data_IF_342892522142
#
_entry.id   IF_342892522142
#
_cell.length_a   1.000
_cell.length_b   1.000
_cell.length_c   1.000
_cell.angle_alpha   90.00
_cell.angle_beta   90.00
_cell.angle_gamma   90.00
#
_symmetry.space_group_name_H-M   'P 1'
#
loop_
_entity.id
_entity.type
_entity.pdbx_description
1 polymer ?
#
# COMPACT_ATOMS: atom_id res chain seq x y z
N UNK A 1 2.89 20.19 -0.90
CA UNK A 1 2.07 18.94 -1.41
C UNK A 1 1.63 18.91 -2.75
N UNK A 2 1.87 20.24 -3.64
CA UNK A 2 1.65 20.40 -4.65
C UNK A 2 2.26 19.40 -5.29
N UNK A 3 3.54 19.23 -5.68
CA UNK A 3 4.34 18.31 -6.17
C UNK A 3 3.90 16.86 -5.84
N UNK A 4 3.12 16.43 -4.80
CA UNK A 4 3.46 14.65 -4.46
C UNK A 4 2.07 14.27 -5.56
N UNK A 5 0.57 15.43 -5.54
CA UNK A 5 -0.13 14.77 -6.08
C UNK A 5 0.13 15.04 -7.96
N UNK A 6 0.77 16.18 -8.07
CA UNK A 6 1.33 15.71 -9.48
C UNK A 6 2.02 14.78 -10.20
N UNK A 7 2.81 14.08 -9.24
CA UNK A 7 3.23 12.99 -9.84
C UNK A 7 2.62 12.13 -9.50
N UNK A 8 1.55 11.54 -8.53
CA UNK A 8 0.35 10.94 -8.76
C UNK A 8 0.06 11.04 -10.15
N UNK A 9 -0.27 12.01 -10.50
CA UNK A 9 -1.53 12.26 -11.54
C UNK A 9 -0.66 11.59 -13.17
N UNK A 10 0.87 11.99 -13.00
CA UNK A 10 1.38 11.22 -13.72
C UNK A 10 1.49 9.75 -13.82
N UNK A 11 1.58 9.29 -12.80
CA UNK A 11 1.27 7.59 -12.79
C UNK A 11 0.24 7.24 -13.10
N UNK A 12 -1.05 8.12 -13.02
CA UNK A 12 -1.96 7.82 -13.57
C UNK A 12 -2.50 7.96 -15.16
N UNK A 13 -1.71 9.07 -15.40
CA UNK A 13 -1.77 9.17 -17.22
C UNK A 13 -1.60 8.28 -17.68
N UNK A 14 -0.21 7.50 -17.27
CA UNK A 14 0.28 6.12 -18.11
C UNK A 14 -0.42 4.51 -17.89
N UNK A 15 -1.02 5.25 -17.45
CA UNK A 15 -2.32 4.00 -16.93
C UNK A 15 -3.25 3.49 -18.25
N UNK A 16 -3.20 3.86 -19.53
CA UNK A 16 -3.32 3.64 -21.10
C UNK A 16 -2.66 2.18 -21.15
N UNK A 17 -1.78 2.22 -20.28
CA UNK A 17 -1.13 0.40 -20.79
C UNK A 17 -1.61 -0.89 -19.84
N UNK A 18 -2.21 -0.73 -18.66
CA UNK A 18 -2.91 -0.88 -17.29
C UNK A 18 -3.57 -2.69 -17.17
N UNK A 19 -4.43 -2.71 -18.21
CA UNK A 19 -5.39 -3.87 -18.27
C UNK A 19 -4.13 -5.10 -18.39
N UNK A 20 -3.04 -5.19 -18.86
CA UNK A 20 -2.11 -6.03 -18.95
C UNK A 20 -1.35 -7.02 -17.69
N UNK A 21 -1.53 -6.00 -16.83
CA UNK A 21 -0.78 -6.05 -15.62
C UNK A 21 -1.24 -7.08 -14.37
N UNK A 22 -2.76 -7.14 -13.87
CA UNK A 22 -3.53 -7.63 -13.61
C UNK A 22 -3.28 -9.31 -13.87
N UNK A 23 -3.52 -9.58 -12.55
CA UNK A 23 -2.89 -10.93 -11.82
C UNK A 23 -3.17 -11.32 -10.28
N UNK A 24 -3.66 -13.09 -10.30
CA UNK A 24 -4.21 -13.38 -9.47
C UNK A 24 -2.83 -13.07 -7.81
N UNK A 25 -3.09 -12.76 -6.91
CA UNK A 25 -2.19 -11.52 -5.79
C UNK A 25 -2.21 -12.36 -4.42
N UNK A 26 -1.90 -12.92 -3.71
CA UNK A 26 -1.63 -12.76 -2.45
C UNK A 26 -1.56 -11.94 -1.87
N UNK A 27 -2.88 -11.47 -1.24
CA UNK A 27 -3.05 -9.99 -0.40
C UNK A 27 -2.57 -9.73 0.72
N UNK A 28 -2.55 -11.88 1.88
CA UNK A 28 -2.18 -11.99 2.87
C UNK A 28 -0.48 -11.34 2.58
N UNK A 29 0.14 -12.36 2.06
CA UNK A 29 1.65 -12.10 1.66
C UNK A 29 1.61 -10.94 1.30
N UNK A 30 1.11 -9.99 0.40
CA UNK A 30 1.55 -8.36 -0.06
C UNK A 30 1.37 -7.45 1.40
N UNK A 31 -0.04 -7.45 2.09
CA UNK A 31 0.12 -6.91 2.81
C UNK A 31 1.11 -7.00 4.37
N UNK A 32 1.46 -8.57 4.80
CA UNK A 32 2.40 -9.05 5.48
C UNK A 32 3.56 -8.19 5.19
N UNK A 33 4.44 -8.44 4.10
CA UNK A 33 5.71 -7.68 3.53
C UNK A 33 5.55 -6.31 4.10
N UNK A 34 4.38 -5.43 3.43
CA UNK A 34 4.24 -4.02 3.61
C UNK A 34 4.52 -3.67 5.29
N UNK A 35 3.52 -4.33 6.01
CA UNK A 35 3.55 -4.07 7.86
C UNK A 35 4.95 -4.06 8.32
N UNK A 36 5.86 -5.54 7.66
CA UNK A 36 7.25 -5.64 8.36
C UNK A 36 8.21 -4.44 7.87
N UNK A 37 8.13 -3.98 6.62
CA UNK A 37 8.65 -2.59 6.41
C UNK A 37 8.13 -1.35 7.15
N UNK A 38 6.69 -1.13 7.39
CA UNK A 38 6.48 0.15 8.27
C UNK A 38 6.37 -0.26 9.95
N UNK A 39 6.13 -1.35 10.19
CA UNK A 39 6.53 -1.57 11.81
C UNK A 39 7.73 -0.89 12.64
N UNK A 40 8.68 -0.91 12.60
CA UNK A 40 9.58 -0.05 12.83
C UNK A 40 9.38 1.15 12.77
N UNK A 41 8.94 2.01 11.90
CA UNK A 41 8.66 3.71 11.92
C UNK A 41 7.26 3.93 13.15
N UNK A 42 6.61 2.90 13.11
CA UNK A 42 5.61 3.15 14.00
C UNK A 42 5.53 2.91 15.72
N UNK A 43 6.31 2.11 15.17
CA UNK A 43 6.92 1.62 16.99
C UNK A 43 7.70 2.84 17.58
N UNK A 44 8.68 3.43 16.59
CA UNK A 44 9.78 4.68 16.38
C UNK A 44 8.43 6.04 17.29
N UNK A 45 7.12 6.07 16.57
CA UNK A 45 6.55 6.91 17.06
C UNK A 45 5.22 6.69 18.58
N UNK A 46 6.07 5.49 19.17
CA UNK A 46 5.06 5.10 20.36
C UNK A 46 3.65 4.71 20.18
N UNK A 47 3.51 4.23 18.52
CA UNK A 47 1.97 3.92 18.37
C UNK A 47 2.37 2.50 18.04
N UNK A 48 0.89 1.45 17.78
CA UNK A 48 0.65 0.22 17.59
C UNK A 48 0.34 -0.09 16.19
N UNK A 49 0.80 -0.96 15.29
CA UNK A 49 0.54 -1.06 14.47
C UNK A 49 -0.31 -2.68 14.25
N UNK A 50 -1.86 -2.69 14.32
CA UNK A 50 -2.27 -3.98 14.27
C UNK A 50 -2.66 -4.70 12.81
N UNK A 51 -2.06 -5.77 12.79
CA UNK A 51 -2.67 -6.14 11.65
C UNK A 51 -3.42 -7.73 12.11
N UNK A 52 -4.49 -7.84 11.29
CA UNK A 52 -5.50 -8.86 11.32
C UNK A 52 -5.85 -9.03 9.86
N UNK A 53 -5.02 -10.37 9.23
CA UNK A 53 -5.57 -10.45 7.54
C UNK A 53 -5.39 -12.53 7.92
N UNK A 54 -6.67 -12.39 7.34
CA UNK A 54 -6.67 -13.95 6.98
C UNK A 54 -5.73 -14.20 5.99
N UNK A 55 -5.07 -16.00 6.32
CA UNK A 55 -4.24 -16.20 5.45
C UNK A 55 -4.96 -16.88 4.08
N UNK A 56 -3.93 -16.58 2.90
CA UNK A 56 -3.70 -17.14 1.62
C UNK A 56 -5.05 -16.42 0.93
N UNK A 57 -5.52 -15.05 1.36
CA UNK A 57 -6.62 -14.66 0.94
C UNK A 57 -5.96 -13.81 -0.56
N UNK A 58 -6.68 -14.38 -1.94
CA UNK A 58 -6.18 -14.02 -2.95
C UNK A 58 -7.20 -13.43 -3.55
N UNK A 59 -6.68 -12.56 -4.52
CA UNK A 59 -7.51 -11.28 -5.11
C UNK A 59 -7.00 -10.86 -6.86
N UNK A 60 -7.66 -10.77 -7.52
CA UNK A 60 -7.16 -10.11 -9.07
C UNK A 60 -7.01 -9.02 -8.79
N UNK A 61 -5.88 -8.32 -9.27
CA UNK A 61 -5.55 -6.86 -9.69
C UNK A 61 -4.26 -6.65 -9.69
N UNK A 62 -3.63 -5.58 -9.97
CA UNK A 62 -2.54 -5.15 -10.06
C UNK A 62 -1.87 -4.80 -8.59
N UNK A 63 -0.98 -5.62 -8.92
CA UNK A 63 0.46 -5.60 -7.11
C UNK A 63 0.73 -4.11 -7.20
N UNK A 64 1.43 -3.50 -8.55
CA UNK A 64 1.78 -2.40 -7.61
C UNK A 64 1.17 -1.19 -7.72
N UNK A 65 -0.68 -1.06 -8.14
CA UNK A 65 -1.41 -0.44 -7.69
C UNK A 65 -1.97 -0.62 -6.39
N UNK A 66 -1.79 -1.70 -5.82
CA UNK A 66 -2.48 -2.62 -4.19
C UNK A 66 -1.05 -2.05 -3.76
N UNK A 67 -0.02 -2.30 -3.80
CA UNK A 67 1.19 -1.67 -2.53
C UNK A 67 1.41 -0.35 -2.70
N UNK A 68 0.93 0.54 -3.99
CA UNK A 68 1.06 2.25 -3.28
C UNK A 68 -0.25 2.72 -2.72
N UNK A 69 -1.64 1.89 -3.01
CA UNK A 69 -2.91 1.77 -2.55
C UNK A 69 -2.63 1.50 -0.59
N UNK A 70 -2.31 0.81 -0.29
CA UNK A 70 -2.13 0.46 0.97
C UNK A 70 -0.41 1.09 1.72
N UNK A 71 0.50 1.13 1.31
CA UNK A 71 1.43 2.13 1.50
C UNK A 71 1.11 3.36 1.71
N UNK A 72 0.01 3.89 1.04
CA UNK A 72 -0.33 5.69 1.45
C UNK A 72 -1.27 5.33 2.45
N UNK A 73 -2.15 4.22 2.64
CA UNK A 73 -2.89 4.36 4.09
C UNK A 73 -2.42 4.51 4.95
N UNK A 74 -1.10 3.28 4.98
CA UNK A 74 -0.18 3.07 6.13
C UNK A 74 0.58 4.48 6.81
N UNK A 75 0.98 5.19 5.63
CA UNK A 75 1.63 6.80 5.87
C UNK A 75 0.54 7.62 6.08
N UNK A 76 -0.18 7.79 5.75
CA UNK A 76 -1.70 8.66 6.60
C UNK A 76 -1.60 8.57 7.72
N UNK A 77 -1.43 7.00 8.45
CA UNK A 77 -2.38 6.23 9.35
C UNK A 77 -1.21 7.44 10.70
N UNK A 78 0.39 6.67 10.06
CA UNK A 78 1.39 7.10 10.83
C UNK A 78 1.45 8.76 10.97
N UNK A 79 0.96 9.17 10.06
CA UNK A 79 1.22 10.94 10.17
C UNK A 79 0.10 11.91 10.71
N UNK A 80 -1.18 11.12 10.97
CA UNK A 80 -2.69 11.76 11.09
C UNK A 80 -2.87 11.44 12.16
N UNK A 81 -2.88 10.09 12.54
CA UNK A 81 -3.17 9.68 14.20
C UNK A 81 -2.88 10.26 14.83
N UNK A 82 -3.45 10.67 15.81
CA UNK A 82 -2.33 12.16 17.23
C UNK A 82 -1.70 10.95 17.91
#
# INVERSE_FOLDING_TARGET
LEIFSALLRLAQIESGARRKAFSWIDLSYLLGSLIDTFAPAVDESGRTLIFNIQSELSLYGDVVLLNQLFGNLILNAIKHTP
#
